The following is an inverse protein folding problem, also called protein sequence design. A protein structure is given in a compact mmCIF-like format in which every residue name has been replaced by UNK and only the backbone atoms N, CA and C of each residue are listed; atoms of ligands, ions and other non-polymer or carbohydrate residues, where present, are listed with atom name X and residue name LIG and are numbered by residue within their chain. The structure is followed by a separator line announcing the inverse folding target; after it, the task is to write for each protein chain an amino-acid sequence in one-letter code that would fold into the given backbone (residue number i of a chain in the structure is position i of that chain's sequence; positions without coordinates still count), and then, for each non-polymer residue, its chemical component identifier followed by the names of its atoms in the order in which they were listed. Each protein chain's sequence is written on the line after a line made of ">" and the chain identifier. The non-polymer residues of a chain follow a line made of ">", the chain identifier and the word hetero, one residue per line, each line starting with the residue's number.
data_IF_346127891766
#
_entry.id   IF_346127891766
#
_cell.length_a   1.000
_cell.length_b   1.000
_cell.length_c   1.000
_cell.angle_alpha   90.00
_cell.angle_beta   90.00
_cell.angle_gamma   90.00
#
_symmetry.space_group_name_H-M   'P 1'
#
loop_
_entity.id
_entity.type
_entity.pdbx_description
1 polymer ?
#
# COMPACT_ATOMS: atom_id res chain seq x y z
N UNK A 1 -17.26 1.66 -6.34
CA UNK A 1 -16.34 1.16 -5.68
C UNK A 1 -15.00 0.25 -6.75
N UNK A 2 -15.51 -0.44 -7.52
CA UNK A 2 -14.19 0.07 -8.51
C UNK A 2 -13.15 0.63 -8.77
N UNK A 3 -14.00 2.08 -8.93
CA UNK A 3 -12.74 2.78 -9.56
C UNK A 3 -12.25 3.62 -7.80
N UNK A 4 -12.96 3.51 -6.73
CA UNK A 4 -12.33 3.26 -5.62
C UNK A 4 -10.46 2.73 -5.45
N UNK A 5 -11.58 1.40 -5.62
CA UNK A 5 -9.85 0.51 -5.84
C UNK A 5 -8.64 1.17 -6.72
N UNK A 6 -9.09 1.38 -7.63
CA UNK A 6 -7.95 2.22 -9.00
C UNK A 6 -7.10 3.23 -8.04
N UNK A 7 -8.23 4.34 -7.59
CA UNK A 7 -8.08 5.76 -7.13
C UNK A 7 -6.94 5.47 -5.27
N UNK A 8 -7.56 4.45 -4.95
CA UNK A 8 -6.93 4.26 -3.55
C UNK A 8 -5.89 4.26 -3.25
N UNK A 9 -4.74 3.40 -4.40
CA UNK A 9 -3.49 3.14 -4.80
C UNK A 9 -2.08 4.56 -5.80
N UNK A 10 -3.04 5.43 -6.11
CA UNK A 10 -2.82 6.63 -7.37
C UNK A 10 -2.26 7.26 -7.13
N UNK A 11 -2.02 7.93 -5.67
CA UNK A 11 -1.36 8.88 -5.02
C UNK A 11 -0.65 8.31 -4.31
N UNK A 12 0.03 7.30 -4.02
CA UNK A 12 0.68 6.43 -3.35
C UNK A 12 0.92 6.47 -1.61
N UNK A 13 -0.24 6.77 -1.31
CA UNK A 13 -0.59 7.14 -0.11
C UNK A 13 -1.13 6.32 0.65
N UNK A 14 -1.31 4.92 0.36
CA UNK A 14 -2.39 3.88 0.66
C UNK A 14 -1.66 2.86 1.93
N UNK A 15 -2.11 2.45 2.66
CA UNK A 15 -1.11 1.26 3.57
C UNK A 15 -0.27 0.32 2.54
N UNK A 16 0.79 -0.14 3.92
CA UNK A 16 1.58 -1.75 3.21
C UNK A 16 1.73 -2.26 4.25
N UNK A 17 1.93 -3.25 4.50
CA UNK A 17 2.53 -4.33 5.00
C UNK A 17 4.13 -4.48 4.83
N UNK A 18 4.82 -4.46 5.53
CA UNK A 18 6.54 -4.13 5.52
C UNK A 18 7.22 -5.86 4.75
N UNK A 19 7.44 -6.34 5.84
CA UNK A 19 7.56 -8.05 5.47
C UNK A 19 6.92 -8.70 4.84
N UNK A 20 5.79 -8.43 4.12
CA UNK A 20 5.29 -9.09 2.79
C UNK A 20 4.90 -8.16 1.61
N UNK A 21 5.78 -7.12 1.87
CA UNK A 21 5.97 -6.26 0.60
C UNK A 21 4.21 -5.94 -0.38
N UNK A 22 3.63 -5.52 0.39
CA UNK A 22 1.78 -5.60 -0.05
C UNK A 22 1.08 -4.13 0.07
N UNK A 23 0.21 -4.03 -0.29
CA UNK A 23 -0.91 -3.22 -0.20
C UNK A 23 -1.93 -3.80 -0.01
N UNK A 24 -2.44 -3.92 1.33
CA UNK A 24 -3.95 -4.55 1.54
C UNK A 24 -5.24 -3.41 1.30
N UNK A 25 -5.00 -2.35 1.62
CA UNK A 25 -5.91 -1.37 2.08
C UNK A 25 -6.36 -1.00 1.01
N UNK A 26 -6.12 -0.82 -0.43
CA UNK A 26 -6.74 -0.67 -1.80
C UNK A 26 -7.60 -1.64 -2.10
N UNK A 27 -6.75 -2.98 -2.06
CA UNK A 27 -7.74 -4.09 -2.56
C UNK A 27 -8.99 -4.49 -1.78
N UNK A 28 -8.50 -4.45 0.02
CA UNK A 28 -9.51 -4.78 1.26
C UNK A 28 -11.05 -3.84 1.20
N UNK A 29 -10.29 -2.64 1.50
CA UNK A 29 -11.55 -2.03 2.00
C UNK A 29 -12.86 -1.34 0.94
N UNK A 30 -12.52 -1.61 -0.69
CA UNK A 30 -13.53 -1.57 -1.57
C UNK A 30 -14.31 -2.81 -1.52
N UNK A 31 -13.45 -4.29 -0.87
CA UNK A 31 -14.49 -5.28 -1.43
C UNK A 31 -15.35 -5.22 0.10
N UNK A 32 -14.55 -4.83 1.24
CA UNK A 32 -15.46 -4.84 2.30
C UNK A 32 -16.80 -3.67 2.63
N UNK A 33 -16.69 -2.83 1.48
CA UNK A 33 -17.88 -1.77 1.18
C UNK A 33 -18.55 -1.72 -0.09
N UNK A 34 -18.39 -2.80 -0.98
CA UNK A 34 -19.07 -2.90 -2.16
C UNK A 34 -20.01 -3.84 -2.18
N UNK A 35 -20.01 -4.38 -1.13
CA UNK A 35 -21.70 -4.91 -0.72
C UNK A 35 -22.08 -5.08 0.32
N UNK A 36 -23.25 -4.93 0.44
CA UNK A 36 -24.09 -4.44 1.99
C UNK A 36 -24.21 -5.63 2.67
N UNK A 37 -22.98 -5.88 4.00
CA UNK A 37 -22.97 -6.92 4.72
C UNK A 37 -23.85 -6.93 6.33
N UNK A 38 -24.59 -5.96 6.03
CA UNK A 38 -25.58 -5.40 7.06
C UNK A 38 -24.98 -4.16 8.21
N UNK A 39 -24.19 -4.12 8.20
CA UNK A 39 -23.24 -3.10 9.70
C UNK A 39 -22.01 -2.71 9.04
N UNK A 40 -21.74 -1.84 10.40
CA UNK A 40 -20.08 -1.55 10.03
C UNK A 40 -19.98 -2.26 10.72
N UNK A 41 -19.67 -3.10 11.74
CA UNK A 41 -18.95 -3.74 12.55
C UNK A 41 -18.83 -5.23 11.44
N UNK A 42 -19.61 -5.67 11.07
CA UNK A 42 -19.42 -6.89 9.95
C UNK A 42 -18.61 -6.44 8.87
N UNK A 43 -18.67 -5.35 8.09
CA UNK A 43 -17.57 -5.01 6.94
C UNK A 43 -16.19 -4.97 7.69
N UNK A 44 -16.09 -4.45 9.18
CA UNK A 44 -14.89 -4.13 9.76
C UNK A 44 -14.12 -5.60 10.03
N UNK A 45 -15.42 -7.00 10.15
CA UNK A 45 -14.22 -8.13 10.44
C UNK A 45 -14.60 -8.52 9.20
N UNK A 46 -15.34 -8.42 8.47
CA UNK A 46 -14.48 -9.21 6.73
C UNK A 46 -13.83 -8.20 6.16
N UNK A 47 -13.00 -6.92 6.56
CA UNK A 47 -11.84 -6.71 6.06
C UNK A 47 -10.57 -7.49 6.91
N UNK A 48 -10.78 -7.36 8.50
CA UNK A 48 -9.90 -7.99 8.78
C UNK A 48 -9.34 -9.38 9.01
N UNK A 49 -10.67 -9.84 7.82
CA UNK A 49 -10.36 -11.37 7.32
C UNK A 49 -9.45 -11.73 6.03
N UNK A 50 -9.78 -10.33 5.64
CA UNK A 50 -9.11 -9.68 3.96
C UNK A 50 -7.45 -9.56 4.75
N UNK A 51 -7.18 -8.95 5.50
CA UNK A 51 -5.89 -8.45 5.68
C UNK A 51 -5.26 -9.46 6.28
N UNK A 52 -5.55 -10.67 6.92
CA UNK A 52 -4.79 -11.61 7.44
C UNK A 52 -4.69 -12.65 6.28
N UNK A 53 -5.82 -12.98 5.37
CA UNK A 53 -5.51 -13.87 4.59
C UNK A 53 -4.38 -13.62 3.36
N UNK A 54 -4.47 -11.75 2.65
CA UNK A 54 -3.44 -11.63 2.50
C UNK A 54 -2.08 -11.42 2.31
N UNK A 55 -2.20 -10.59 3.51
CA UNK A 55 -0.88 -10.41 4.38
C UNK A 55 0.09 -11.89 4.69
N UNK A 56 -0.77 -12.89 5.30
CA UNK A 56 -0.20 -14.56 5.43
C UNK A 56 0.57 -15.17 4.72
N UNK A 57 -0.27 -15.01 3.64
CA UNK A 57 -0.21 -15.51 1.99
C UNK A 57 1.57 -14.92 1.66
N UNK A 58 1.01 -13.39 1.54
CA UNK A 58 2.35 -12.73 1.05
C UNK A 58 3.50 -12.72 1.92
N UNK A 59 3.82 -12.71 3.17
CA UNK A 59 4.36 -12.93 3.50
C UNK A 59 5.30 -14.14 3.60
N UNK A 60 4.90 -15.42 2.87
CA UNK A 60 5.51 -16.78 2.81
C UNK A 60 6.23 -16.13 1.04
N UNK A 61 6.25 -15.40 0.83
CA UNK A 61 7.12 -15.24 -0.46
C UNK A 61 8.21 -14.98 -0.33
N UNK A 62 9.48 -15.57 -1.19
CA UNK A 62 10.81 -15.16 -0.81
C UNK A 62 11.19 -13.80 -2.02
N UNK A 63 12.63 -13.52 -2.09
CA UNK A 63 12.97 -12.83 -3.01
C UNK A 63 12.95 -13.14 -4.53
N UNK A 64 12.82 -14.73 -4.72
CA UNK A 64 12.56 -14.70 -6.30
C UNK A 64 11.34 -13.95 -6.36
N UNK A 65 10.10 -14.78 -6.08
CA UNK A 65 9.26 -13.98 -6.21
C UNK A 65 8.85 -12.47 -6.59
N UNK A 66 9.44 -11.87 -4.94
CA UNK A 66 9.60 -10.06 -5.58
C UNK A 66 10.41 -10.17 -6.79
N UNK A 67 11.36 -10.49 -7.38
CA UNK A 67 12.12 -9.97 -8.52
C UNK A 67 11.06 -10.25 -9.65
N UNK A 68 10.10 -10.54 -9.83
CA UNK A 68 9.12 -11.06 -10.45
C UNK A 68 7.53 -10.96 -10.91
N UNK A 69 7.29 -10.94 -9.89
CA UNK A 69 5.55 -10.89 -9.04
C UNK A 69 5.46 -9.47 -8.16
N UNK A 70 4.87 -8.67 -8.26
CA UNK A 70 3.59 -7.79 -7.47
C UNK A 70 2.84 -8.63 -6.83
N UNK A 71 3.25 -8.30 -5.52
CA UNK A 71 3.20 -9.63 -4.23
C UNK A 71 1.63 -8.94 -3.73
N UNK A 72 1.38 -7.55 -3.68
CA UNK A 72 -0.58 -6.82 -3.73
C UNK A 72 -1.11 -7.92 -5.10
N UNK A 73 -0.81 -8.15 -6.18
CA UNK A 73 -1.39 -8.51 -7.24
C UNK A 73 -1.51 -9.81 -6.69
N UNK A 74 -0.54 -11.05 -6.57
CA UNK A 74 -0.37 -11.96 -6.59
C UNK A 74 -1.13 -12.63 -5.05
N UNK A 75 -1.02 -12.20 -4.40
CA UNK A 75 -1.52 -12.17 -2.95
C UNK A 75 -3.39 -12.01 -2.51
N UNK A 76 -3.12 -10.35 -3.31
CA UNK A 76 -4.83 -9.81 -3.48
C UNK A 76 -5.93 -10.45 -3.13
N UNK A 77 -6.00 -10.94 -4.64
CA UNK A 77 -6.95 -12.42 -5.10
C UNK A 77 -7.60 -12.85 -3.45
N UNK A 78 -7.02 -13.62 -2.93
CA UNK A 78 -6.98 -14.47 -2.18
C UNK A 78 -7.64 -13.40 -0.78
N UNK A 79 -6.94 -11.91 -0.74
CA UNK A 79 -7.61 -11.47 0.54
C UNK A 79 -8.75 -10.73 0.30
N UNK A 80 -9.29 -10.63 -0.86
CA UNK A 80 -10.18 -10.15 -1.32
C UNK A 80 -11.43 -11.27 -1.37
N UNK A 81 -10.69 -12.68 -2.21
CA UNK A 81 -12.08 -13.63 -1.63
C UNK A 81 -12.31 -13.69 0.18
N UNK A 82 -11.45 -13.89 0.53
CA UNK A 82 -11.52 -14.05 2.03
C UNK A 82 -12.88 -13.16 3.13
N UNK A 83 -12.53 -11.70 2.42
CA UNK A 83 -13.30 -10.87 2.73
C UNK A 83 -14.61 -10.63 2.28
N UNK A 84 -14.86 -11.13 0.68
CA UNK A 84 -16.28 -11.44 0.71
C UNK A 84 -16.73 -12.77 1.58
N UNK A 85 -15.75 -14.14 1.22
CA UNK A 85 -16.47 -15.00 1.67
C UNK A 85 -16.81 -14.89 3.49
N UNK A 86 -16.27 -14.08 4.43
CA UNK A 86 -16.61 -13.66 5.53
C UNK A 86 -17.63 -12.88 5.47
N UNK A 87 -17.91 -12.02 4.87
CA UNK A 87 -18.75 -10.73 5.09
C UNK A 87 -19.88 -11.06 4.48
N UNK A 88 -20.03 -12.60 3.58
CA UNK A 88 -21.19 -13.85 3.25
C UNK A 88 -21.99 -15.02 4.12
N UNK A 89 -20.67 -14.68 5.21
CA UNK A 89 -20.67 -15.27 6.00
C UNK A 89 -20.47 -17.09 5.65
N UNK A 90 -20.24 -17.59 4.63
CA UNK A 90 -19.10 -18.83 4.18
C UNK A 90 -18.72 -19.64 5.20
N UNK A 91 -19.41 -20.90 5.37
CA UNK A 91 -18.66 -21.92 6.02
C UNK A 91 -17.51 -21.98 5.16
N UNK A 92 -16.05 -22.73 6.40
CA UNK A 92 -15.23 -23.72 5.86
C UNK A 92 -15.08 -23.77 4.36
N UNK A 93 -15.60 -24.65 4.14
CA UNK A 93 -15.55 -25.13 2.82
C UNK A 93 -15.87 -24.42 1.45
N UNK A 94 -16.69 -23.37 1.65
CA UNK A 94 -17.28 -22.55 1.10
C UNK A 94 -16.24 -21.21 0.73
N UNK A 95 -15.45 -20.69 2.06
CA UNK A 95 -14.29 -20.09 2.77
C UNK A 95 -12.66 -20.79 1.00
N UNK A 96 -12.74 -21.85 1.43
CA UNK A 96 -11.48 -22.49 1.00
C UNK A 96 -11.42 -22.40 -0.60
N UNK A 97 -12.85 -23.18 -1.18
CA UNK A 97 -13.34 -23.01 -2.60
C UNK A 97 -13.16 -21.53 -3.07
N UNK A 98 -13.60 -20.57 -2.48
CA UNK A 98 -13.54 -19.09 -2.73
C UNK A 98 -11.81 -18.72 -2.77
N UNK A 99 -11.27 -19.02 -1.89
CA UNK A 99 -10.02 -18.26 -1.96
C UNK A 99 -8.72 -19.47 -2.99
N UNK A 100 -9.18 -20.77 -3.22
CA UNK A 100 -8.09 -21.33 -3.55
C UNK A 100 -8.40 -21.13 -5.20
N UNK A 101 -9.85 -20.78 -5.69
CA UNK A 101 -10.13 -20.30 -7.03
C UNK A 101 -9.42 -18.63 -7.19
N UNK A 102 -9.71 -18.12 -6.36
CA UNK A 102 -8.84 -17.08 -6.51
C UNK A 102 -7.39 -17.09 -6.85
N UNK A 103 -6.62 -18.05 -6.08
CA UNK A 103 -5.00 -18.76 -6.08
C UNK A 103 -4.64 -19.04 -7.19
N UNK A 104 -5.86 -20.21 -8.13
CA UNK A 104 -5.82 -20.75 -9.27
C UNK A 104 -4.99 -19.41 -10.33
N UNK A 105 -5.58 -18.43 -10.67
CA UNK A 105 -5.16 -17.26 -11.18
C UNK A 105 -4.51 -16.09 -10.92
N UNK A 106 -3.67 -16.40 -9.66
CA UNK A 106 -2.74 -15.36 -9.22
C UNK A 106 -1.93 -14.84 -10.08
N UNK A 107 -1.45 -13.81 -10.30
CA UNK A 107 -0.31 -13.14 -11.24
C UNK A 107 0.11 -11.89 -10.76
N UNK A 108 0.60 -11.15 -11.53
CA UNK A 108 0.63 -9.78 -11.74
C UNK A 108 2.71 -9.21 -12.07
N UNK A 109 2.66 -9.36 -12.80
CA UNK A 109 4.24 -9.13 -13.23
C UNK A 109 4.50 -7.86 -13.17
N UNK A 110 6.14 -7.49 -12.69
CA UNK A 110 6.53 -6.57 -12.46
C UNK A 110 7.23 -5.73 -13.72
N UNK A 111 7.17 -6.14 -14.80
CA UNK A 111 7.50 -5.05 -15.86
C UNK A 111 6.98 -4.21 -16.20
N UNK A 112 6.40 -3.40 -15.46
CA UNK A 112 5.53 -1.73 -15.42
C UNK A 112 6.88 -1.03 -13.90
N UNK A 113 7.31 -1.88 -13.78
CA UNK A 113 8.58 -1.41 -12.91
C UNK A 113 9.75 -0.19 -14.02
N UNK A 114 9.81 -1.06 -14.63
CA UNK A 114 10.79 -0.36 -15.48
C UNK A 114 9.64 0.80 -17.24
N UNK A 115 9.01 1.08 -16.91
CA UNK A 115 7.93 1.46 -17.64
C UNK A 115 7.02 2.39 -16.62
N UNK A 116 6.67 4.11 -17.38
CA UNK A 116 6.11 4.93 -16.18
C UNK A 116 4.68 4.50 -16.85
N UNK A 117 3.76 3.72 -16.20
CA UNK A 117 2.49 2.77 -16.57
C UNK A 117 2.22 2.69 -15.66
N UNK A 118 0.21 3.10 -15.54
CA UNK A 118 -0.21 2.77 -14.13
C UNK A 118 -1.22 1.43 -14.16
N UNK A 119 0.23 0.50 -14.74
CA UNK A 119 -0.49 -1.16 -14.33
C UNK A 119 -0.55 -1.30 -13.43
N UNK A 120 0.37 -1.18 -12.36
CA UNK A 120 0.52 -0.62 -10.40
C UNK A 120 -0.97 -1.23 -9.84
N UNK A 121 -1.88 0.15 -10.55
CA UNK A 121 -3.11 0.40 -10.34
C UNK A 121 -4.19 -0.64 -10.43
N UNK A 122 -3.84 -1.40 -11.73
CA UNK A 122 -4.49 -2.50 -12.53
C UNK A 122 -5.02 -3.60 -11.96
N UNK A 123 -3.57 -3.67 -11.65
CA UNK A 123 -3.14 -4.99 -10.48
C UNK A 123 -4.17 -5.38 -9.19
N UNK A 124 -4.59 -3.41 -8.83
CA UNK A 124 -4.91 -3.93 -7.56
C UNK A 124 -6.82 -4.20 -7.57
N UNK A 125 -7.15 -3.35 -8.83
CA UNK A 125 -8.59 -3.60 -9.29
C UNK A 125 -8.55 -5.34 -9.61
N UNK A 126 -7.97 -5.89 -10.63
CA UNK A 126 -7.84 -6.93 -10.72
C UNK A 126 -8.00 -8.06 -9.43
N UNK A 127 -7.07 -7.59 -8.64
CA UNK A 127 -7.22 -8.39 -7.39
C UNK A 127 -8.54 -8.58 -6.82
N UNK A 128 -9.43 -7.18 -6.65
CA UNK A 128 -10.87 -6.81 -5.51
C UNK A 128 -11.53 -8.02 -6.84
N UNK A 129 -11.52 -7.81 -8.24
CA UNK A 129 -12.49 -8.79 -9.04
C UNK A 129 -12.25 -10.14 -9.26
N UNK A 130 -11.09 -10.66 -9.09
CA UNK A 130 -10.66 -11.83 -8.79
C UNK A 130 -11.46 -12.66 -7.94
N UNK A 131 -11.24 -12.10 -6.63
CA UNK A 131 -11.72 -12.57 -5.27
C UNK A 131 -13.64 -12.16 -5.22
N UNK A 132 -13.85 -11.20 -5.92
CA UNK A 132 -15.41 -10.96 -5.57
C UNK A 132 -16.15 -12.27 -6.85
N UNK A 133 -15.30 -12.53 -7.73
CA UNK A 133 -15.41 -13.70 -8.80
C UNK A 133 -15.57 -15.19 -8.33
N UNK A 134 -14.60 -15.20 -7.55
CA UNK A 134 -14.18 -16.61 -7.01
C UNK A 134 -15.34 -16.99 -5.58
N UNK A 135 -15.67 -15.76 -4.57
CA UNK A 135 -16.58 -15.55 -4.16
C UNK A 135 -18.05 -16.22 -4.69
N UNK A 136 -18.07 -15.00 -5.81
CA UNK A 136 -19.42 -15.67 -6.24
C UNK A 136 -19.63 -17.04 -6.85
N UNK A 137 -18.27 -17.90 -7.34
CA UNK A 137 -18.57 -18.64 -8.02
C UNK A 137 -18.37 -20.34 -7.35
N UNK A 138 -18.20 -20.25 -5.84
CA UNK A 138 -17.64 -20.65 -4.77
C UNK A 138 -19.45 -21.02 -3.91
N UNK A 139 -20.19 -19.59 -4.22
CA UNK A 139 -21.63 -19.81 -3.29
C UNK A 139 -22.31 -20.50 -4.37
N UNK A 140 -21.64 -20.72 -5.79
CA UNK A 140 -22.40 -21.38 -6.85
C UNK A 140 -21.59 -22.84 -6.69
N UNK A 141 -21.13 -23.40 -5.72
CA UNK A 141 -20.73 -25.15 -5.36
C UNK A 141 -19.57 -25.14 -6.85
N UNK A 142 -19.09 -24.02 -7.18
CA UNK A 142 -17.64 -24.83 -7.63
C UNK A 142 -16.64 -24.49 -6.84
N UNK A 143 -15.71 -25.49 -6.47
CA UNK A 143 -14.78 -25.84 -5.87
C UNK A 143 -13.16 -25.54 -6.77
N UNK A 144 -12.14 -25.11 -5.72
CA UNK A 144 -10.61 -24.45 -6.43
C UNK A 144 -10.03 -25.98 -6.11
N UNK A 145 -8.80 -25.96 -6.29
CA UNK A 145 -7.91 -26.76 -5.30
C UNK A 145 -7.16 -26.42 -4.26
N UNK A 146 -7.38 -27.61 -3.12
CA UNK A 146 -7.11 -27.14 -1.61
C UNK A 146 -5.99 -27.12 -1.77
N UNK A 147 -4.72 -27.50 -2.08
CA UNK A 147 -3.22 -27.39 -2.25
C UNK A 147 -3.18 -26.05 -3.11
N UNK A 148 -3.59 -25.17 -3.02
CA UNK A 148 -3.34 -24.26 -4.20
C UNK A 148 -1.97 -23.73 -4.06
N UNK A 149 -1.30 -23.46 -2.81
CA UNK A 149 -0.38 -22.61 -2.32
C UNK A 149 0.59 -23.99 -2.36
N UNK A 150 0.78 -24.70 -1.35
CA UNK A 150 1.85 -26.19 -1.59
C UNK A 150 1.82 -26.91 -2.35
N UNK A 151 0.22 -27.26 -3.30
CA UNK A 151 0.48 -28.08 -4.17
C UNK A 151 1.99 -28.10 -5.13
N UNK A 152 2.09 -29.70 -6.20
CA UNK A 152 3.33 -29.68 -6.91
C UNK A 152 3.33 -28.95 -8.34
N UNK A 153 1.97 -28.30 -8.26
CA UNK A 153 1.64 -26.90 -9.38
C UNK A 153 1.17 -25.90 -8.84
N UNK A 154 1.05 -25.69 -7.79
CA UNK A 154 0.94 -24.54 -6.79
C UNK A 154 1.24 -23.57 -6.83
N UNK A 155 1.19 -22.62 -6.35
CA UNK A 155 1.50 -20.78 -6.27
C UNK A 155 3.17 -21.02 -5.90
N UNK A 156 3.54 -21.59 -4.91
CA UNK A 156 5.02 -21.64 -4.53
C UNK A 156 5.87 -22.62 -5.42
N UNK A 157 5.10 -23.47 -5.94
CA UNK A 157 6.01 -24.20 -7.08
C UNK A 157 6.54 -23.64 -8.13
N UNK A 158 5.08 -22.69 -8.33
CA UNK A 158 5.32 -21.61 -9.90
C UNK A 158 6.07 -20.34 -9.73
N UNK A 159 5.88 -19.76 -8.49
CA UNK A 159 6.81 -18.21 -8.38
C UNK A 159 7.93 -18.30 -7.70
N UNK A 160 7.94 -19.34 -6.23
CA UNK A 160 9.10 -18.95 -5.24
C UNK A 160 10.11 -20.63 -5.51
N UNK A 161 11.09 -19.73 -4.83
CA UNK A 161 12.64 -21.07 -4.84
C UNK A 161 12.36 -21.65 -3.45
N UNK A 162 12.33 -21.01 -2.54
CA UNK A 162 12.32 -21.06 -1.00
C UNK A 162 11.43 -20.30 -0.25
N UNK A 163 9.83 -20.62 -0.37
CA UNK A 163 8.67 -19.97 0.06
C UNK A 163 8.91 -20.16 1.85
N UNK A 164 8.56 -19.00 2.48
CA UNK A 164 9.03 -19.15 4.02
C UNK A 164 7.58 -19.75 4.51
N UNK A 165 7.86 -19.92 5.81
CA UNK A 165 6.82 -20.85 6.36
C UNK A 165 5.77 -19.37 6.86
N UNK A 166 4.12 -20.29 6.46
CA UNK A 166 3.41 -19.29 6.92
C UNK A 166 3.01 -19.32 8.46
N UNK A 167 3.38 -18.21 9.24
CA UNK A 167 2.44 -17.71 10.77
C UNK A 167 1.49 -17.19 10.74
N UNK A 168 0.82 -17.72 12.23
CA UNK A 168 0.10 -16.84 12.79
C UNK A 168 -0.03 -16.04 14.27
N UNK A 169 0.66 -15.75 14.34
CA UNK A 169 0.51 -14.60 15.26
C UNK A 169 -0.79 -14.18 16.48
N UNK A 170 -0.33 -14.51 17.83
CA UNK A 170 -1.89 -13.55 18.35
C UNK A 170 -3.04 -12.57 17.94
N UNK A 171 -1.51 -11.03 17.54
CA UNK A 171 -2.19 -10.32 17.20
C UNK A 171 -2.79 -10.09 15.72
N UNK A 172 -3.73 -9.72 15.78
CA UNK A 172 -4.16 -9.34 14.04
C UNK A 172 -3.15 -8.65 13.46
N UNK A 173 -3.00 -9.15 11.84
CA UNK A 173 -1.98 -8.68 11.07
C UNK A 173 -1.96 -7.19 10.62
N UNK A 174 -3.30 -6.72 10.75
CA UNK A 174 -3.53 -5.40 10.48
C UNK A 174 -2.41 -4.30 11.12
N UNK A 175 -2.85 -4.66 12.12
CA UNK A 175 -1.73 -4.21 13.46
C UNK A 175 -0.07 -3.97 13.01
N UNK A 176 0.43 -4.87 12.16
CA UNK A 176 0.91 -4.64 11.34
C UNK A 176 1.27 -3.76 10.37
N UNK A 177 0.75 -3.10 9.82
CA UNK A 177 0.43 -2.36 8.28
C UNK A 177 1.35 -0.75 9.03
N UNK A 178 1.96 -0.20 8.07
CA UNK A 178 2.38 1.14 8.03
C UNK A 178 1.35 1.90 7.40
N UNK A 179 1.08 3.10 7.78
CA UNK A 179 0.17 4.23 7.10
C UNK A 179 1.48 4.73 6.38
N UNK A 180 1.05 5.85 4.92
CA UNK A 180 1.84 6.60 4.35
C UNK A 180 1.21 7.97 4.51
N UNK A 181 2.26 9.10 5.57
CA UNK A 181 1.40 9.82 5.28
C UNK A 181 1.96 10.93 4.23
N UNK A 182 3.27 10.58 3.24
CA UNK A 182 3.05 11.76 1.98
C UNK A 182 2.59 10.62 1.05
N UNK A 183 2.67 12.19 -0.30
CA UNK A 183 2.25 11.16 -1.83
C UNK A 183 3.32 10.72 -2.32
N UNK A 184 4.38 9.42 -1.85
CA UNK A 184 5.28 9.00 -2.62
C UNK A 184 5.71 7.37 -2.36
N UNK A 185 5.94 6.91 -2.85
CA UNK A 185 6.68 5.55 -2.53
C UNK A 185 7.29 5.37 -1.41
N UNK A 186 6.86 4.06 -0.76
CA UNK A 186 7.07 3.52 0.40
C UNK A 186 8.44 3.88 0.42
N UNK A 187 9.40 3.44 -0.43
CA UNK A 187 11.07 3.58 -0.18
C UNK A 187 11.80 4.82 0.10
N UNK A 188 10.77 6.14 -0.45
CA UNK A 188 11.36 7.41 -0.18
C UNK A 188 10.79 7.77 1.07
N UNK A 189 10.05 7.68 1.83
CA UNK A 189 9.53 7.65 3.26
C UNK A 189 10.27 7.65 4.08
N UNK A 190 11.45 6.75 4.35
CA UNK A 190 12.52 7.16 5.33
C UNK A 190 13.36 8.82 5.09
N UNK A 191 13.65 8.75 4.02
CA UNK A 191 14.54 9.71 3.59
C UNK A 191 13.76 11.23 3.83
N UNK A 192 12.18 11.11 3.92
CA UNK A 192 11.38 12.37 4.02
C UNK A 192 11.64 12.82 5.22
N UNK A 193 11.37 12.04 6.03
CA UNK A 193 10.68 11.77 6.89
C UNK A 193 12.43 12.24 8.44
N UNK A 194 13.50 11.60 7.90
CA UNK A 194 14.75 12.03 8.15
C UNK A 194 14.71 13.98 7.77
N UNK A 195 14.60 14.38 6.77
CA UNK A 195 14.75 15.88 5.99
C UNK A 195 13.48 16.23 6.74
N UNK A 196 12.52 15.57 7.14
CA UNK A 196 11.32 16.73 8.12
C UNK A 196 12.07 16.82 9.36
N UNK A 197 12.60 16.05 10.07
CA UNK A 197 13.14 16.10 11.59
C UNK A 197 14.34 17.28 11.31
N UNK A 198 15.42 16.76 10.30
CA UNK A 198 16.03 17.77 10.49
C UNK A 198 15.54 19.84 9.54
N UNK A 199 14.31 19.52 9.63
CA UNK A 199 14.19 20.81 8.92
C UNK A 199 13.48 21.41 10.15
N UNK A 200 13.03 20.64 10.96
CA UNK A 200 12.15 21.38 12.18
C UNK A 200 13.34 21.51 12.84
N UNK A 201 14.68 21.11 13.19
CA UNK A 201 15.53 21.58 13.71
C UNK A 201 16.11 22.74 13.73
N UNK A 202 15.60 22.87 12.20
CA UNK A 202 16.76 24.21 11.46
C UNK A 202 18.38 23.46 10.86
N UNK A 203 18.30 21.99 10.50
CA UNK A 203 19.59 21.48 10.39
C UNK A 203 19.39 21.16 9.06
N UNK A 204 18.44 20.92 8.04
CA UNK A 204 18.36 20.73 6.69
C UNK A 204 19.05 21.54 5.93
N UNK A 205 20.61 21.08 5.15
CA UNK A 205 20.63 22.15 4.45
C UNK A 205 21.91 21.48 3.40
N UNK A 206 21.53 21.98 2.12
CA UNK A 206 22.70 21.78 0.96
C UNK A 206 23.76 21.49 1.42
N UNK A 207 24.75 20.81 0.67
CA UNK A 207 24.48 19.34 -0.18
C UNK A 207 23.47 18.13 0.49
N UNK A 208 23.09 17.69 0.01
CA UNK A 208 21.77 16.32 0.38
C UNK A 208 22.24 15.54 0.32
N UNK A 209 22.71 14.72 1.28
CA UNK A 209 23.14 13.15 1.10
C UNK A 209 22.48 11.74 1.78
N UNK A 210 22.11 11.07 1.03
CA UNK A 210 21.00 10.14 1.30
C UNK A 210 21.49 8.82 1.57
N UNK A 211 21.66 8.57 2.59
CA UNK A 211 22.00 6.85 3.03
C UNK A 211 20.36 5.82 2.84
N UNK A 212 20.47 4.94 2.19
CA UNK A 212 18.77 4.00 2.05
C UNK A 212 19.38 2.52 1.64
N UNK A 213 18.74 1.71 2.04
CA UNK A 213 18.97 0.01 1.90
C UNK A 213 18.46 -0.06 0.14
N UNK A 214 19.52 -1.34 -0.16
CA UNK A 214 19.18 -1.59 -1.50
C UNK A 214 17.90 -1.48 -2.62
N UNK A 215 16.91 -1.98 -1.54
CA UNK A 215 15.55 -1.97 -2.56
C UNK A 215 15.13 -0.42 -2.82
N UNK A 216 15.38 0.50 -2.12
CA UNK A 216 15.40 2.12 -2.06
C UNK A 216 16.15 2.32 -3.30
N UNK A 217 17.43 2.10 -3.25
CA UNK A 217 18.21 2.34 -4.10
C UNK A 217 17.22 1.96 -5.98
N UNK A 218 16.67 0.08 -6.15
CA UNK A 218 16.30 -0.30 -7.22
C UNK A 218 15.71 0.25 -7.86
N UNK A 219 14.37 0.71 -6.70
CA UNK A 219 12.94 1.91 -6.65
C UNK A 219 13.40 3.09 -7.19
N UNK A 220 13.65 3.87 -6.36
CA UNK A 220 13.41 5.58 -6.20
C UNK A 220 14.96 6.36 -6.02
N UNK A 221 16.06 5.41 -7.17
CA UNK A 221 17.29 6.38 -7.14
C UNK A 221 16.62 6.99 -8.55
N UNK A 222 16.10 8.14 -8.43
CA UNK A 222 15.70 8.90 -10.10
C UNK A 222 16.01 10.46 -9.78
N UNK A 223 17.47 10.94 -10.48
CA UNK A 223 17.49 11.99 -10.04
C UNK A 223 16.79 12.63 -10.98
N UNK A 224 16.48 13.08 -12.42
CA UNK A 224 15.44 13.33 -12.90
C UNK A 224 14.22 13.01 -13.52
N UNK A 225 13.42 12.69 -12.64
CA UNK A 225 11.94 12.62 -12.31
C UNK A 225 11.15 13.18 -13.72
N UNK A 226 10.65 12.61 -15.00
CA UNK A 226 9.51 13.48 -15.68
C UNK A 226 7.97 13.32 -15.80
N UNK A 227 7.75 12.62 -14.84
CA UNK A 227 5.77 12.78 -14.34
C UNK A 227 5.65 12.60 -13.14
N UNK A 228 4.63 12.33 -12.97
CA UNK A 228 3.68 12.12 -11.49
C UNK A 228 4.41 11.47 -10.96
N UNK A 229 4.13 10.08 -11.64
CA UNK A 229 4.48 8.66 -11.19
C UNK A 229 6.29 8.57 -11.14
N UNK A 230 7.44 9.22 -11.95
CA UNK A 230 8.29 9.04 -11.85
C UNK A 230 8.87 10.00 -10.35
N UNK A 231 7.98 10.92 -10.29
CA UNK A 231 8.73 12.07 -9.09
C UNK A 231 8.23 11.23 -7.23
N UNK A 232 7.11 10.45 -7.63
CA UNK A 232 6.63 10.12 -6.85
C UNK A 232 7.56 8.57 -6.28
N UNK A 233 8.15 8.39 -6.90
CA UNK A 233 9.71 7.53 -6.94
C UNK A 233 10.99 7.58 -6.96
N UNK A 234 11.28 9.05 -6.87
CA UNK A 234 12.44 9.56 -6.80
C UNK A 234 12.71 10.30 -5.11
N UNK A 235 14.18 9.68 -4.72
CA UNK A 235 14.68 10.68 -3.35
C UNK A 235 14.67 11.05 -3.23
N UNK A 236 15.26 12.00 -4.93
CA UNK A 236 16.51 13.11 -4.71
C UNK A 236 14.65 14.18 -4.71
N UNK A 237 13.47 13.95 -5.25
CA UNK A 237 12.67 14.60 -5.32
C UNK A 237 11.84 14.87 -4.14
N UNK A 238 11.54 13.55 -3.57
CA UNK A 238 11.20 14.06 -1.76
C UNK A 238 11.96 14.45 -0.99
N UNK A 239 13.04 14.24 -1.04
CA UNK A 239 14.46 15.80 -0.45
C UNK A 239 13.88 16.89 -0.68
N UNK A 240 14.14 17.03 -1.99
CA UNK A 240 13.93 18.96 -2.87
C UNK A 240 12.73 19.30 -2.29
N UNK A 241 11.29 18.18 -2.00
CA UNK A 241 9.95 19.30 -1.81
C UNK A 241 10.18 19.53 -0.49
N UNK A 242 10.85 18.64 0.56
CA UNK A 242 10.97 18.92 2.29
C UNK A 242 12.08 20.12 2.04
N UNK A 243 13.17 19.94 1.61
CA UNK A 243 14.22 21.35 1.44
C UNK A 243 13.49 22.32 0.66
N UNK A 244 12.66 22.55 -0.12
CA UNK A 244 11.81 23.69 -0.64
C UNK A 244 10.73 24.33 0.64
N UNK A 245 10.42 23.64 1.67
CA UNK A 245 9.19 23.81 2.96
C UNK A 245 8.10 23.45 2.45
N UNK A 246 7.94 22.67 2.06
CA UNK A 246 6.63 21.55 1.50
C UNK A 246 6.92 20.60 2.07
N UNK A 247 5.64 19.80 2.45
CA UNK A 247 5.35 18.34 3.20
C UNK A 247 4.97 17.29 2.45
N UNK A 248 5.81 17.41 1.06
CA UNK A 248 4.79 15.86 0.43
C UNK A 248 3.71 15.40 0.03
N UNK A 249 3.13 16.60 0.06
CA UNK A 249 1.63 16.68 -0.55
C UNK A 249 1.20 16.07 -2.04
N UNK A 250 0.51 15.52 -2.57
CA UNK A 250 0.08 15.61 -3.71
C UNK A 250 0.60 16.38 -4.78
N UNK A 251 0.04 17.46 -4.77
CA UNK A 251 0.74 19.20 -4.86
C UNK A 251 2.23 19.05 -5.41
N UNK A 252 3.18 18.40 -4.52
CA UNK A 252 4.26 18.45 -4.20
C UNK A 252 5.07 17.87 -5.85
N UNK A 253 4.18 16.99 -6.67
CA UNK A 253 4.76 15.75 -7.56
C UNK A 253 3.91 16.06 -8.68
N UNK A 254 3.14 17.25 -8.87
CA UNK A 254 3.04 17.88 -10.09
C UNK A 254 4.17 18.20 -11.13
N UNK A 255 3.61 18.37 -12.24
CA UNK A 255 5.50 18.28 -13.26
C UNK A 255 5.30 19.71 -13.06
N UNK A 256 4.86 21.00 -12.45
CA UNK A 256 4.46 22.34 -12.16
C UNK A 256 6.07 22.07 -10.87
N UNK A 257 5.55 20.97 -9.94
CA UNK A 257 6.29 21.09 -8.97
C UNK A 257 8.20 20.25 -8.92
N UNK A 258 7.74 19.30 -10.33
CA UNK A 258 8.88 18.89 -10.68
C UNK A 258 10.18 19.59 -11.38
N UNK A 259 9.46 20.89 -12.28
CA UNK A 259 10.16 21.48 -13.02
C UNK A 259 10.99 22.74 -11.72
N UNK A 260 9.98 23.43 -10.98
CA UNK A 260 10.70 24.10 -9.38
C UNK A 260 11.35 23.80 -9.21
N UNK A 261 11.57 22.29 -8.56
CA UNK A 261 12.27 21.87 -7.49
C UNK A 261 13.56 21.08 -8.42
N UNK A 262 14.03 21.34 -9.86
CA UNK A 262 14.79 21.25 -10.45
C UNK A 262 16.51 21.36 -9.69
N UNK A 263 16.43 22.25 -9.23
CA UNK A 263 17.61 23.28 -8.39
C UNK A 263 18.17 22.59 -7.67
N UNK A 264 17.12 21.88 -6.50
CA UNK A 264 17.37 21.37 -5.08
C UNK A 264 17.45 19.87 -5.65
N UNK A 265 17.12 19.43 -6.39
CA UNK A 265 17.05 18.19 -6.75
C UNK A 265 18.49 17.37 -7.20
N UNK A 266 18.84 18.71 -8.00
CA UNK A 266 20.41 18.64 -8.29
C UNK A 266 21.63 18.44 -7.69
N UNK A 267 20.81 18.59 -5.65
CA UNK A 267 22.14 18.80 -4.55
C UNK A 267 21.70 17.80 -3.42
N UNK A 268 21.07 16.22 -4.58
CA UNK A 268 21.12 15.59 -3.58
C UNK A 268 21.52 14.43 -4.46
N UNK A 269 22.62 13.64 -3.40
CA UNK A 269 23.28 12.72 -4.26
C UNK A 269 23.07 11.55 -3.00
N UNK A 270 22.29 9.98 -3.55
CA UNK A 270 21.77 9.01 -3.17
C UNK A 270 23.01 8.00 -3.05
N UNK A 271 22.83 7.16 -2.10
CA UNK A 271 23.58 5.96 -1.90
C UNK A 271 23.32 4.77 -1.20
N UNK A 272 23.43 3.76 -1.43
CA UNK A 272 22.76 2.39 -0.50
C UNK A 272 24.01 2.62 0.72
N UNK A 273 23.66 2.08 2.02
CA UNK A 273 24.51 1.66 3.43
C UNK A 273 23.88 -0.07 3.67
N UNK A 274 25.21 -0.22 3.57
CA UNK A 274 24.94 -1.84 3.93
C UNK A 274 24.23 -2.20 5.38
N UNK A 275 24.66 -1.34 6.29
CA UNK A 275 24.12 -1.66 7.59
C UNK A 275 22.83 -1.12 7.65
N UNK A 276 22.12 -0.22 6.90
CA UNK A 276 20.58 0.29 6.33
C UNK A 276 19.41 -1.05 5.90
N UNK A 277 20.88 -1.84 4.97
CA UNK A 277 20.12 -2.98 4.23
C UNK A 277 19.51 -4.52 4.93
N UNK A 278 20.83 -4.40 5.78
CA UNK A 278 20.75 -5.91 6.68
C UNK A 278 19.72 -5.44 7.26
N UNK A 279 19.07 -4.37 7.79
CA UNK A 279 17.68 -4.24 8.45
C UNK A 279 16.44 -4.56 7.67
N UNK A 280 16.44 -4.46 6.36
CA UNK A 280 15.48 -4.06 5.85
C UNK A 280 15.01 -5.53 5.39
N UNK A 281 13.87 -6.46 5.14
CA UNK A 281 12.78 -5.40 5.45
C UNK A 281 12.02 -4.95 6.91
N UNK A 282 12.59 -5.36 7.51
CA UNK A 282 12.12 -5.40 9.39
C UNK A 282 11.73 -3.82 9.18
N UNK A 283 12.77 -3.05 9.17
CA UNK A 283 13.03 -1.95 9.33
C UNK A 283 13.28 -0.78 7.87
N UNK A 284 12.75 0.26 7.95
CA UNK A 284 12.45 1.31 6.62
C UNK A 284 12.88 2.52 7.48
N UNK A 285 14.39 2.18 6.99
CA UNK A 285 15.14 3.56 7.77
C UNK A 285 15.71 4.38 6.55
N UNK A 286 16.35 5.43 6.71
CA UNK A 286 17.50 5.89 6.00
C UNK A 286 17.92 7.12 6.88
N UNK A 287 19.49 7.38 6.49
CA UNK A 287 20.27 8.57 7.17
C UNK A 287 20.49 9.71 6.09
N UNK A 288 20.15 11.29 6.34
CA UNK A 288 19.81 12.51 6.13
C UNK A 288 21.63 12.89 6.36
N UNK A 289 22.29 13.64 5.33
CA UNK A 289 23.55 14.17 6.45
C UNK A 289 23.95 14.01 7.71
N UNK A 290 23.61 12.40 7.72
CA UNK A 290 24.35 11.68 9.29
C UNK A 290 23.13 11.52 10.35
N UNK A 291 22.05 12.08 10.21
CA UNK A 291 21.06 12.12 10.59
C UNK A 291 20.02 10.67 10.35
N UNK A 292 20.11 9.43 11.68
CA UNK A 292 19.25 8.76 10.99
C UNK A 292 18.10 8.08 11.59
N UNK A 293 17.39 7.39 10.87
CA UNK A 293 15.96 6.91 11.43
C UNK A 293 15.94 5.51 11.05
N UNK A 294 15.56 4.57 12.39
CA UNK A 294 15.21 3.36 11.77
C UNK A 294 13.75 3.05 12.04
N UNK A 295 13.14 3.43 11.88
CA UNK A 295 11.71 3.12 11.56
C UNK A 295 10.72 4.61 11.39
N UNK A 296 10.09 4.87 10.48
CA UNK A 296 9.72 5.85 9.48
C UNK A 296 8.19 5.75 10.16
N UNK A 297 7.97 7.13 10.50
CA UNK A 297 6.41 7.93 10.65
C UNK A 297 5.29 6.77 9.88
N UNK A 298 4.81 6.10 10.75
CA UNK A 298 3.35 5.71 10.01
C UNK A 298 3.88 4.61 10.29
N UNK A 299 5.25 3.62 10.48
CA UNK A 299 4.97 2.60 10.77
C UNK A 299 5.12 2.23 12.26
N UNK A 300 4.89 0.92 12.27
CA UNK A 300 4.36 0.31 13.75
C UNK A 300 4.73 0.78 14.88
N UNK A 301 6.53 1.15 15.06
CA UNK A 301 7.24 1.73 16.10
C UNK A 301 7.11 3.08 16.34
N UNK A 302 6.76 3.94 14.87
CA UNK A 302 6.59 5.14 14.70
C UNK A 302 4.75 5.60 14.63
N UNK A 303 3.54 5.18 15.01
CA UNK A 303 2.91 4.77 14.47
C UNK A 303 1.93 6.75 14.55
N UNK A 304 1.02 6.76 13.34
CA UNK A 304 0.34 8.40 12.88
C UNK A 304 -0.54 7.97 14.02
N UNK A 305 -1.17 9.24 14.74
CA UNK A 305 -2.29 9.36 14.95
C UNK A 305 -3.57 9.59 14.26
N UNK A 306 -4.84 9.83 15.34
CA UNK A 306 -6.39 9.84 14.59
C UNK A 306 -5.95 11.22 14.01
N UNK A 307 -5.45 12.41 14.46
CA UNK A 307 -5.46 13.68 14.08
C UNK A 307 -4.48 13.66 12.52
N UNK A 308 -3.57 13.04 12.92
CA UNK A 308 -2.90 13.15 11.46
C UNK A 308 -3.03 12.55 10.10
N UNK A 309 -4.18 11.58 10.96
CA UNK A 309 -5.45 10.68 9.64
C UNK A 309 -5.76 11.35 9.03
N UNK A 310 -6.40 12.51 10.42
CA UNK A 310 -8.29 13.27 9.72
C UNK A 310 -7.11 14.05 8.80
N UNK A 311 -5.81 14.63 9.45
CA UNK A 311 -5.38 16.01 8.37
C UNK A 311 -4.62 15.41 7.23
N UNK A 312 -4.80 14.29 7.08
CA UNK A 312 -3.95 13.48 5.67
C UNK A 312 -5.73 13.25 5.06
N UNK A 313 -6.67 13.01 5.25
CA UNK A 313 -8.06 12.75 4.66
C UNK A 313 -8.36 14.12 4.48
N UNK A 314 -8.22 15.58 5.13
CA UNK A 314 -8.63 16.71 4.40
C UNK A 314 -8.15 17.24 3.28
N UNK A 315 -6.44 16.92 3.40
CA UNK A 315 -5.48 17.19 2.61
C UNK A 315 -5.67 16.40 1.09
N UNK A 316 -6.85 14.95 1.10
CA UNK A 316 -7.22 14.27 0.04
C UNK A 316 -8.08 14.97 -0.56
N UNK A 317 -9.40 15.37 0.19
CA UNK A 317 -10.36 15.85 -0.21
C UNK A 317 -10.68 17.48 -0.78
N UNK A 318 -9.53 17.85 -0.07
CA UNK A 318 -9.18 19.60 -0.78
C UNK A 318 -8.52 18.71 -2.32
N UNK A 319 -7.58 17.72 -1.94
CA UNK A 319 -6.89 17.73 -3.89
C UNK A 319 -7.85 16.94 -4.96
N UNK A 320 -8.66 16.35 -4.46
CA UNK A 320 -10.09 15.87 -4.85
C UNK A 320 -11.13 17.17 -5.72
N UNK A 321 -10.74 18.66 -5.03
CA UNK A 321 -12.01 19.58 -5.66
C UNK A 321 -13.20 19.30 -4.44
N UNK A 322 -13.17 18.56 -3.60
CA UNK A 322 -14.07 18.30 -2.83
C UNK A 322 -14.29 19.57 -1.71
N UNK A 323 -15.81 19.96 -1.01
CA UNK A 323 -15.66 20.99 -0.41
C UNK A 323 -15.01 20.08 1.36
N UNK A 324 -14.75 21.18 2.14
CA UNK A 324 -13.80 20.71 3.40
C UNK A 324 -15.22 19.40 4.15
N UNK A 325 -16.09 20.31 4.20
CA UNK A 325 -16.89 19.49 5.52
C UNK A 325 -17.10 17.75 5.03
N UNK A 326 -16.98 17.89 4.01
CA UNK A 326 -17.14 15.98 3.24
C UNK A 326 -16.09 15.40 3.74
N UNK A 327 -14.78 15.83 4.02
CA UNK A 327 -13.51 15.37 5.06
C UNK A 327 -14.22 15.13 6.67
N UNK A 328 -14.96 15.92 7.31
CA UNK A 328 -15.35 15.48 8.25
C UNK A 328 -16.47 14.61 8.32
N UNK A 329 -17.53 15.02 7.58
CA UNK A 329 -17.98 13.71 7.54
C UNK A 329 -17.80 12.31 6.88
N UNK A 330 -16.44 12.63 6.20
CA UNK A 330 -16.43 10.66 6.22
C UNK A 330 -15.78 10.53 7.55
N UNK A 331 -14.88 11.02 8.29
CA UNK A 331 -14.15 11.00 9.45
C UNK A 331 -15.46 10.67 10.50
N UNK A 332 -16.84 11.16 10.36
CA UNK A 332 -17.72 10.77 11.24
C UNK A 332 -19.11 9.48 11.04
N UNK A 333 -18.85 9.73 9.70
CA UNK A 333 -19.18 8.47 9.35
C UNK A 333 -18.06 6.93 9.73
N UNK A 334 -17.11 6.61 9.28
CA UNK A 334 -15.97 5.78 9.90
C UNK A 334 -15.78 5.71 11.12
N UNK A 335 -15.66 6.66 11.97
CA UNK A 335 -15.29 6.48 13.35
C UNK A 335 -16.47 6.46 14.34
N UNK A 336 -17.73 7.20 13.89
CA UNK A 336 -18.85 6.79 14.93
C UNK A 336 -20.11 6.31 14.32
N UNK A 337 -20.54 6.54 13.39
CA UNK A 337 -21.01 5.61 12.42
C UNK A 337 -21.33 4.14 12.52
N UNK A 338 -22.50 3.55 12.14
CA UNK A 338 -22.50 2.02 11.80
C UNK A 338 -23.09 1.60 10.56
N UNK A 339 -23.55 2.61 9.80
CA UNK A 339 -23.80 2.33 8.26
C UNK A 339 -23.00 2.32 7.24
N UNK A 340 -22.99 1.52 6.90
CA UNK A 340 -21.98 0.95 5.58
C UNK A 340 -22.54 1.86 4.72
N UNK A 341 -23.90 1.56 4.07
CA UNK A 341 -24.50 1.96 3.06
C UNK A 341 -24.26 3.91 2.94
N UNK A 342 -24.67 4.68 4.45
CA UNK A 342 -24.26 5.80 3.98
C UNK A 342 -22.44 6.14 3.87
N UNK A 343 -21.16 5.22 3.94
CA UNK A 343 -20.31 5.46 3.72
C UNK A 343 -20.27 4.98 2.17
N UNK A 344 -20.64 3.92 1.96
CA UNK A 344 -20.58 3.76 0.28
C UNK A 344 -21.27 4.89 -0.65
N UNK A 345 -23.01 5.39 -0.34
CA UNK A 345 -23.03 6.73 -0.93
C UNK A 345 -22.29 7.72 -0.95
N UNK A 346 -21.69 8.13 0.09
CA UNK A 346 -20.46 9.11 -0.10
C UNK A 346 -19.70 8.96 -1.09
N UNK A 347 -18.78 7.73 -1.06
CA UNK A 347 -17.55 7.26 -2.27
C UNK A 347 -18.07 7.18 -3.56
N UNK A 348 -19.26 7.01 -3.66
CA UNK A 348 -20.02 7.09 -5.19
C UNK A 348 -20.35 8.12 -5.47
N UNK A 349 -20.67 8.88 -4.51
CA UNK A 349 -20.89 10.41 -4.96
C UNK A 349 -19.52 11.59 -5.15
N UNK A 350 -18.35 11.19 -4.41
CA UNK A 350 -17.08 11.75 -4.64
C UNK A 350 -16.22 10.54 -6.18
N UNK A 351 -16.75 9.61 -6.74
CA UNK A 351 -16.55 9.37 -8.02
C UNK A 351 -17.31 9.49 -9.23
N UNK A 352 -18.90 10.78 -8.77
CA UNK A 352 -18.93 11.40 -10.17
C UNK A 352 -18.15 12.38 -10.21
#
# INVERSE_FOLDING_TARGET
>A
MINATFLGNLLEMDDIHRSAILHPGPVIWPCALIEDFGNLDHALDAAIAGYEAMIAIGATFDGHHYTRYHPTATAGGFGAAATFAKGRAFGQDKMLAATSLAGSVSGGLWQMRHEPVTAKQWHVVHALNTGRAAAKYADYGITGPASILEGPQGLYAATCRAPKPMTFPEQWRIHEVSFKPWAACRHVHPAIDCALELRAAGKLAAPFHVEVYGDAIAFCDRSDPVTEVDAKFSLQHGIAVIASGRNAEPADFTPEAIAALAPLRAQVTVAEAPEITARYPTHFGARVNGFELVDTRGDPERPVGEAEIIAKLRTLVAWGGLPAEEADRAADLALRGSDVGAITAMLEDWLT
#
